data_IF_615016137077
#
_entry.id   IF_615016137077
#
_cell.length_a   1.000
_cell.length_b   1.000
_cell.length_c   1.000
_cell.angle_alpha   90.00
_cell.angle_beta   90.00
_cell.angle_gamma   90.00
#
_symmetry.space_group_name_H-M   'P 1'
#
loop_
_entity.id
_entity.type
_entity.pdbx_description
1 polymer ?
#
# COMPACT_ATOMS: atom_id res chain seq x y z
N UNK A 1 -23.99 -18.79 -26.65
CA UNK A 1 -24.22 -17.84 -25.28
C UNK A 1 -24.89 -18.31 -24.25
N UNK A 2 -25.74 -19.10 -24.00
CA UNK A 2 -26.26 -19.45 -22.18
C UNK A 2 -25.12 -20.77 -21.95
N UNK A 3 -23.87 -20.71 -22.16
CA UNK A 3 -22.83 -21.44 -21.41
C UNK A 3 -21.72 -20.25 -21.25
N UNK A 4 -21.59 -19.22 -21.70
CA UNK A 4 -21.04 -18.10 -21.55
C UNK A 4 -21.21 -17.44 -20.27
N UNK A 5 -22.89 -17.00 -20.70
CA UNK A 5 -23.46 -16.43 -19.72
C UNK A 5 -23.17 -17.09 -18.40
N UNK A 6 -23.72 -18.59 -18.15
CA UNK A 6 -23.12 -19.63 -16.97
C UNK A 6 -21.80 -19.35 -16.33
N UNK A 7 -20.86 -19.61 -17.40
CA UNK A 7 -19.54 -19.48 -16.59
C UNK A 7 -19.23 -18.01 -16.20
N UNK A 8 -19.58 -17.22 -16.70
CA UNK A 8 -19.37 -15.63 -15.93
C UNK A 8 -20.16 -15.56 -14.26
N UNK A 9 -20.97 -15.64 -14.19
CA UNK A 9 -21.92 -16.36 -12.92
C UNK A 9 -21.27 -16.72 -12.17
N UNK A 10 -20.36 -17.64 -12.52
CA UNK A 10 -19.81 -18.79 -11.61
C UNK A 10 -17.95 -18.30 -11.42
N UNK A 11 -17.89 -16.98 -12.14
CA UNK A 11 -16.83 -16.75 -12.07
C UNK A 11 -16.49 -15.41 -10.27
N UNK A 12 -15.62 -16.06 -9.73
CA UNK A 12 -15.42 -15.92 -8.35
C UNK A 12 -14.06 -14.84 -8.52
N UNK A 13 -13.50 -14.54 -9.58
CA UNK A 13 -12.10 -13.61 -9.79
C UNK A 13 -12.14 -12.46 -9.42
N UNK A 14 -13.34 -11.71 -9.55
CA UNK A 14 -13.28 -10.72 -9.08
C UNK A 14 -13.68 -10.53 -7.40
N UNK A 15 -14.41 -11.23 -6.97
CA UNK A 15 -14.64 -11.21 -5.90
C UNK A 15 -13.22 -11.35 -4.69
N UNK A 16 -12.65 -12.63 -5.38
CA UNK A 16 -10.67 -13.02 -4.92
C UNK A 16 -10.17 -11.38 -5.15
N UNK A 17 -9.86 -10.84 -6.22
CA UNK A 17 -9.58 -9.37 -6.98
C UNK A 17 -9.92 -8.08 -5.12
N UNK A 18 -11.01 -8.56 -4.74
CA UNK A 18 -11.48 -7.46 -3.54
C UNK A 18 -10.74 -7.89 -2.50
N UNK A 19 -10.62 -9.21 -1.92
CA UNK A 19 -9.74 -10.13 -0.73
C UNK A 19 -8.11 -9.64 -1.01
N UNK A 20 -7.79 -9.91 -2.32
CA UNK A 20 -6.10 -9.43 -2.63
C UNK A 20 -6.10 -7.80 -2.62
N UNK A 21 -6.63 -6.97 -3.31
CA UNK A 21 -7.08 -5.45 -3.21
C UNK A 21 -6.96 -4.77 -1.83
N UNK A 22 -7.38 -6.08 -0.56
CA UNK A 22 -7.99 -5.36 1.01
C UNK A 22 -6.40 -5.21 1.28
N UNK A 23 -5.84 -6.94 1.34
CA UNK A 23 -4.43 -6.69 1.85
C UNK A 23 -4.03 -5.92 1.39
N UNK A 24 -3.55 -5.84 -0.10
CA UNK A 24 -2.42 -4.97 -0.66
C UNK A 24 -3.01 -3.32 -0.37
N UNK A 25 -4.19 -2.81 -0.15
CA UNK A 25 -4.57 -1.62 0.41
C UNK A 25 -3.87 -1.35 2.09
N UNK A 26 -4.42 -2.66 3.10
CA UNK A 26 -3.65 -2.52 4.38
C UNK A 26 -1.80 -2.57 4.37
N UNK A 27 -1.33 -2.88 3.66
CA UNK A 27 0.18 -3.34 3.41
C UNK A 27 0.61 -1.90 2.76
N UNK A 28 -0.20 -1.29 1.97
CA UNK A 28 -0.02 0.08 1.39
C UNK A 28 0.18 1.07 2.68
N UNK A 29 -0.47 1.29 3.25
CA UNK A 29 -0.80 2.17 4.52
C UNK A 29 0.28 1.68 5.78
N UNK A 30 0.44 0.50 5.81
CA UNK A 30 1.67 0.67 7.03
C UNK A 30 2.89 1.00 6.37
N UNK A 31 2.91 0.78 5.27
CA UNK A 31 4.60 1.11 4.82
C UNK A 31 4.48 2.73 4.62
N UNK A 32 3.47 3.11 4.26
CA UNK A 32 3.25 5.05 4.26
C UNK A 32 3.35 5.78 5.59
N UNK A 33 3.03 4.87 6.74
CA UNK A 33 3.03 5.18 8.07
C UNK A 33 4.64 5.07 8.54
N UNK A 34 5.40 3.95 8.08
CA UNK A 34 6.91 3.39 8.42
C UNK A 34 7.54 4.78 7.18
N UNK A 35 7.35 4.77 6.33
CA UNK A 35 8.45 5.66 5.51
C UNK A 35 8.29 7.51 5.70
N UNK A 36 6.88 7.53 6.31
CA UNK A 36 6.48 9.09 6.83
C UNK A 36 7.57 9.06 7.84
N UNK A 37 7.42 8.40 8.71
CA UNK A 37 8.35 8.29 9.88
C UNK A 37 9.91 8.62 10.07
N UNK A 38 10.34 7.82 8.73
CA UNK A 38 11.71 7.98 8.66
C UNK A 38 11.80 9.16 8.15
N UNK A 39 11.21 9.38 6.84
CA UNK A 39 11.27 10.65 6.51
C UNK A 39 11.41 11.99 7.29
N UNK A 40 11.25 11.98 8.64
CA UNK A 40 10.64 13.05 9.44
C UNK A 40 12.19 12.68 10.94
N UNK A 41 12.52 11.34 10.72
CA UNK A 41 13.87 11.10 11.59
C UNK A 41 15.02 11.63 10.60
N UNK A 42 15.13 11.07 9.16
CA UNK A 42 16.24 11.38 8.90
C UNK A 42 16.35 13.46 8.50
N UNK A 43 15.40 13.78 8.27
CA UNK A 43 15.13 15.50 8.04
C UNK A 43 15.49 16.08 9.47
N UNK A 44 15.77 15.59 10.61
CA UNK A 44 15.76 16.02 11.74
C UNK A 44 17.44 15.79 12.15
N UNK A 45 17.99 14.82 11.89
CA UNK A 45 19.47 14.48 11.44
C UNK A 45 20.04 14.77 10.55
N UNK A 46 19.61 15.16 9.35
CA UNK A 46 20.52 16.25 8.54
C UNK A 46 20.13 17.49 9.26
N UNK A 47 19.30 18.17 9.84
CA UNK A 47 19.25 19.29 10.51
C UNK A 47 19.99 19.70 11.56
N UNK A 48 20.07 18.83 12.67
CA UNK A 48 21.45 18.64 13.64
C UNK A 48 22.99 18.50 13.01
N UNK A 49 23.07 18.20 11.72
CA UNK A 49 24.25 17.92 11.67
C UNK A 49 24.52 19.57 10.85
N UNK A 50 23.13 20.43 9.78
CA UNK A 50 23.43 21.64 9.34
C UNK A 50 23.68 22.69 10.57
N UNK A 51 23.27 22.34 12.02
CA UNK A 51 23.37 23.38 12.95
C UNK A 51 24.65 22.89 13.70
N UNK A 52 25.23 21.74 13.49
CA UNK A 52 26.66 21.99 14.07
C UNK A 52 27.56 22.37 13.57
N UNK A 53 27.51 22.51 11.83
CA UNK A 53 28.24 22.89 10.57
C UNK A 53 28.39 24.38 10.94
N UNK A 54 27.25 24.92 11.47
CA UNK A 54 27.36 26.19 11.41
C UNK A 54 28.17 26.93 12.58
#
# INVERSE_FOLDING_TARGET
MKNMIKKFWSDESGATAIEYGLIAAGISLAIIAVVNGLGTNLNGKFSDINTSLK
#
